data_IF_058455295903
#
_entry.id   IF_058455295903
#
_cell.length_a   1.000
_cell.length_b   1.000
_cell.length_c   1.000
_cell.angle_alpha   90.00
_cell.angle_beta   90.00
_cell.angle_gamma   90.00
#
_symmetry.space_group_name_H-M   'P 1'
#
loop_
_entity.id
_entity.type
_entity.pdbx_description
1 polymer ?
#
# COMPACT_ATOMS: atom_id res chain seq x y z
N UNK A 1 -3.57 -14.51 0.13
CA UNK A 1 -3.62 -15.03 -1.29
C UNK A 1 -1.76 -14.78 -1.56
N UNK A 2 -1.28 -16.37 -1.80
CA UNK A 2 0.29 -16.40 -2.01
C UNK A 2 0.77 -16.11 -3.59
N UNK A 3 1.56 -15.01 -3.27
CA UNK A 3 2.22 -14.52 -4.69
C UNK A 3 3.83 -15.31 -4.99
N UNK A 4 4.34 -15.37 -3.75
CA UNK A 4 5.58 -16.17 -3.37
C UNK A 4 6.00 -16.73 -2.48
N UNK A 5 7.04 -17.20 -2.41
CA UNK A 5 7.71 -18.00 -0.98
C UNK A 5 7.07 -17.72 0.32
N UNK A 6 7.43 -16.38 -0.02
CA UNK A 6 7.33 -15.38 1.99
C UNK A 6 6.79 -14.21 1.89
N UNK A 7 5.85 -13.84 0.37
CA UNK A 7 5.08 -13.23 -0.46
C UNK A 7 3.38 -13.02 -0.52
N UNK A 8 2.63 -12.35 0.56
CA UNK A 8 1.10 -12.78 0.48
C UNK A 8 0.41 -11.35 0.17
N UNK A 9 -0.38 -11.31 -0.41
CA UNK A 9 -1.52 -10.30 -0.82
C UNK A 9 -2.73 -11.00 -0.32
N UNK A 10 -3.04 -9.45 0.67
CA UNK A 10 -4.48 -9.78 1.19
C UNK A 10 -5.50 -8.65 0.42
N UNK A 11 -6.74 -9.09 0.05
CA UNK A 11 -7.73 -7.91 -0.30
C UNK A 11 -7.99 -8.76 -1.87
N UNK A 12 -8.06 -7.40 -2.80
CA UNK A 12 -7.96 -7.73 -4.26
C UNK A 12 -7.79 -6.61 -4.84
N UNK A 13 -8.16 -6.65 -6.44
CA UNK A 13 -7.80 -5.38 -7.20
C UNK A 13 -8.45 -4.17 -7.03
N UNK A 14 -9.11 -4.11 -6.10
CA UNK A 14 -10.08 -2.98 -5.76
C UNK A 14 -9.00 -2.12 -4.55
N UNK A 15 -8.75 -3.18 -3.36
CA UNK A 15 -7.52 -2.69 -2.66
C UNK A 15 -6.91 -3.71 -1.80
N UNK A 16 -5.46 -3.81 -2.19
CA UNK A 16 -4.72 -4.36 -1.65
C UNK A 16 -4.04 -4.09 -0.53
N UNK A 17 -3.43 -4.95 0.15
CA UNK A 17 -2.35 -5.17 1.21
C UNK A 17 -1.26 -6.34 1.62
N UNK A 18 -0.30 -6.20 2.09
CA UNK A 18 0.51 -7.61 2.07
C UNK A 18 1.23 -7.83 2.86
N UNK A 19 1.55 -9.26 2.89
CA UNK A 19 2.00 -9.89 4.26
C UNK A 19 3.79 -9.92 4.01
N UNK A 20 4.51 -10.04 4.07
CA UNK A 20 5.88 -10.50 3.95
C UNK A 20 6.18 -11.73 5.48
N UNK A 21 6.40 -12.92 5.26
CA UNK A 21 6.22 -14.11 6.18
C UNK A 21 7.57 -14.50 6.12
N UNK A 22 8.71 -14.14 6.90
CA UNK A 22 10.05 -14.97 7.07
C UNK A 22 9.97 -14.84 8.87
N UNK A 23 10.88 -16.07 9.25
CA UNK A 23 11.43 -16.70 10.33
C UNK A 23 11.18 -16.07 11.28
N UNK A 24 11.67 -14.62 11.46
CA UNK A 24 11.81 -13.81 12.29
C UNK A 24 10.39 -13.00 12.86
N UNK A 25 9.87 -13.26 11.70
CA UNK A 25 8.14 -12.48 12.27
C UNK A 25 7.51 -12.37 10.89
N UNK A 26 7.02 -11.27 10.60
CA UNK A 26 6.01 -10.92 9.65
C UNK A 26 5.92 -9.50 9.84
N UNK A 27 6.48 -8.95 8.58
CA UNK A 27 6.26 -7.70 8.32
C UNK A 27 5.13 -7.11 7.44
N UNK A 28 3.93 -6.25 7.88
CA UNK A 28 3.17 -6.00 7.15
C UNK A 28 3.31 -4.76 6.03
N UNK A 29 2.64 -4.71 4.69
CA UNK A 29 2.72 -3.74 3.75
C UNK A 29 1.14 -2.69 3.75
N UNK A 30 0.67 -1.43 4.06
CA UNK A 30 -0.43 -1.34 4.15
C UNK A 30 -1.63 -2.16 4.89
N UNK A 31 -2.80 -1.69 5.18
CA UNK A 31 -4.01 -2.36 6.35
C UNK A 31 -5.15 -2.38 5.61
N UNK A 32 -5.47 -2.02 4.19
CA UNK A 32 -6.43 -1.91 3.93
C UNK A 32 -7.69 -1.49 3.89
N UNK A 33 -8.62 -1.69 3.92
CA UNK A 33 -10.42 -1.39 4.64
C UNK A 33 -10.03 -2.24 6.24
N UNK A 34 -11.21 -1.65 6.96
CA UNK A 34 -11.20 -2.60 8.07
C UNK A 34 -11.76 -3.95 8.18
N UNK A 35 -12.59 -4.27 7.09
CA UNK A 35 -13.05 -5.21 7.23
C UNK A 35 -12.06 -6.43 6.40
N UNK A 36 -10.66 -6.06 6.11
CA UNK A 36 -9.54 -6.96 5.49
C UNK A 36 -8.98 -7.53 6.92
N UNK A 37 -9.20 -7.00 8.09
CA UNK A 37 -8.92 -7.77 9.24
C UNK A 37 -8.67 -9.00 9.49
N UNK A 38 -10.52 -9.78 8.98
CA UNK A 38 -11.00 -11.18 8.20
C UNK A 38 -9.74 -11.56 7.74
N UNK A 39 -9.44 -10.93 6.25
CA UNK A 39 -8.10 -11.38 5.58
C UNK A 39 -6.90 -11.90 6.22
N UNK A 40 -6.80 -10.84 7.10
CA UNK A 40 -5.86 -11.00 7.64
C UNK A 40 -5.51 -12.22 8.57
N UNK A 41 -6.25 -11.88 9.44
CA UNK A 41 -6.79 -13.66 10.55
C UNK A 41 -7.04 -14.50 9.64
N UNK A 42 -7.52 -14.79 8.70
CA UNK A 42 -7.72 -15.82 7.93
C UNK A 42 -6.18 -16.11 7.31
N UNK A 43 -5.08 -15.53 6.93
CA UNK A 43 -3.86 -16.01 6.24
C UNK A 43 -3.22 -15.94 7.53
N UNK A 44 -3.20 -15.52 8.26
CA UNK A 44 -2.21 -15.65 9.89
C UNK A 44 -2.73 -17.32 10.32
N UNK A 45 -3.96 -17.79 10.09
CA UNK A 45 -4.42 -18.94 10.90
C UNK A 45 -3.53 -19.81 9.52
N UNK A 46 -3.48 -19.46 8.30
CA UNK A 46 -3.08 -20.85 7.36
C UNK A 46 -1.76 -21.13 7.13
N UNK A 47 -0.83 -19.83 7.99
CA UNK A 47 0.84 -20.12 8.10
C UNK A 47 0.96 -20.49 9.70
N UNK A 48 -0.17 -20.86 10.18
CA UNK A 48 0.14 -21.36 11.46
C UNK A 48 0.15 -20.13 12.70
N UNK A 49 0.24 -18.94 12.28
CA UNK A 49 1.09 -17.53 12.57
C UNK A 49 -0.95 -16.87 13.72
N UNK A 50 -0.39 -15.65 14.22
CA UNK A 50 -1.01 -14.78 15.00
C UNK A 50 -0.67 -13.57 14.61
N UNK A 51 -1.17 -12.69 15.06
CA UNK A 51 -1.10 -11.42 15.53
C UNK A 51 0.44 -10.36 16.16
N UNK A 52 0.49 -11.66 17.63
CA UNK A 52 2.17 -11.61 18.03
C UNK A 52 3.17 -11.90 16.86
N UNK A 53 2.50 -12.61 15.95
CA UNK A 53 3.74 -12.85 15.27
C UNK A 53 4.32 -11.61 14.60
N UNK A 54 3.03 -9.72 14.00
CA UNK A 54 3.72 -8.89 13.67
C UNK A 54 4.47 -8.38 14.31
N UNK A 55 6.03 -8.04 13.65
CA UNK A 55 6.71 -7.48 14.02
C UNK A 55 6.63 -6.08 13.74
N UNK A 56 5.91 -5.37 12.52
CA UNK A 56 5.52 -3.86 12.09
C UNK A 56 4.50 -3.76 10.75
N UNK A 57 3.92 -2.83 11.07
CA UNK A 57 3.06 -2.04 9.70
C UNK A 57 3.42 -1.46 9.46
N UNK A 58 3.63 -0.87 7.76
CA UNK A 58 4.42 0.28 7.40
C UNK A 58 2.88 0.47 6.03
N UNK A 59 3.03 1.93 6.57
CA UNK A 59 1.52 2.48 5.75
C UNK A 59 2.55 3.30 4.58
N UNK A 60 2.13 2.62 3.57
CA UNK A 60 3.00 3.24 1.93
C UNK A 60 2.44 5.10 1.94
N UNK A 61 1.02 5.48 2.94
CA UNK A 61 0.67 6.81 2.33
C UNK A 61 -0.60 6.72 3.74
N UNK A 62 -0.70 8.04 3.95
CA UNK A 62 -2.16 8.10 4.53
C UNK A 62 -3.69 7.76 4.48
N UNK A 63 -4.02 7.51 3.56
CA UNK A 63 -5.37 7.39 2.77
C UNK A 63 -6.10 6.27 3.30
N UNK A 64 -7.47 6.50 3.33
CA UNK A 64 -8.28 5.77 4.42
C UNK A 64 -8.54 4.59 4.37
N UNK A 65 -8.70 4.11 2.88
CA UNK A 65 -8.25 2.51 2.43
C UNK A 65 -6.93 1.81 2.59
N UNK A 66 -5.64 2.38 2.93
CA UNK A 66 -4.25 1.73 3.34
C UNK A 66 -3.98 1.71 4.71
N UNK A 67 -5.04 2.47 5.47
CA UNK A 67 -4.81 2.68 7.29
C UNK A 67 -5.90 1.71 8.01
N UNK A 68 -7.19 0.97 6.98
CA UNK A 68 -8.38 0.32 7.90
C UNK A 68 -8.03 -0.15 9.00
N UNK A 69 -7.80 -1.37 8.95
CA UNK A 69 -6.86 -2.19 10.21
C UNK A 69 -5.79 -1.56 11.06
N UNK A 70 -5.22 -0.61 10.96
CA UNK A 70 -3.78 -0.08 11.44
C UNK A 70 -4.05 0.15 12.93
N UNK A 71 -5.19 0.87 13.28
CA UNK A 71 -5.05 1.45 14.80
C UNK A 71 -5.41 0.29 15.52
N UNK A 72 -6.07 -0.92 14.93
CA UNK A 72 -5.87 -2.29 15.46
C UNK A 72 -5.08 -3.01 16.10
N UNK A 73 -4.01 -2.72 14.70
CA UNK A 73 -2.92 -3.65 15.21
C UNK A 73 -1.57 -2.59 16.04
N UNK A 74 -1.72 -1.32 16.03
CA UNK A 74 -1.60 -0.90 16.81
C UNK A 74 -2.19 -0.98 18.42
N UNK A 75 -3.46 -1.01 18.52
CA UNK A 75 -3.70 -1.54 20.05
C UNK A 75 -3.66 -2.89 20.47
N UNK A 76 -3.07 -3.76 19.66
CA UNK A 76 -2.37 -5.08 19.49
C UNK A 76 -0.94 -5.01 20.31
N UNK A 77 -0.19 -3.55 20.12
CA UNK A 77 1.08 -3.88 20.30
C UNK A 77 2.01 -3.89 19.16
N UNK A 78 1.62 -3.69 17.87
CA UNK A 78 2.29 -3.57 17.03
C UNK A 78 2.56 -2.52 16.40
N UNK A 79 4.11 -1.95 16.49
CA UNK A 79 4.49 -0.69 16.12
C UNK A 79 3.79 -0.29 14.71
N UNK A 80 3.63 0.66 14.29
CA UNK A 80 3.14 1.49 12.76
C UNK A 80 4.05 2.49 12.30
N UNK A 81 4.70 2.17 11.18
CA UNK A 81 5.45 3.34 10.60
C UNK A 81 4.65 4.30 9.59
N UNK A 82 4.75 5.24 9.71
CA UNK A 82 4.85 5.99 8.16
C UNK A 82 5.57 7.07 7.55
N UNK A 83 5.46 7.61 6.59
CA UNK A 83 6.80 8.72 6.63
C UNK A 83 5.90 10.11 7.41
N UNK A 84 7.17 10.92 7.31
CA UNK A 84 6.46 12.08 8.52
C UNK A 84 5.86 13.06 7.98
N UNK A 85 5.93 13.65 6.68
CA UNK A 85 5.36 14.24 5.62
C UNK A 85 3.23 13.71 5.74
N UNK A 86 3.59 12.32 5.98
CA UNK A 86 1.87 11.98 6.17
C UNK A 86 1.43 11.33 7.35
N UNK A 87 1.89 11.55 8.55
CA UNK A 87 2.08 11.23 9.78
C UNK A 87 0.62 12.10 10.39
N UNK A 88 0.35 13.35 10.10
CA UNK A 88 -1.03 14.28 10.43
C UNK A 88 -2.00 13.75 9.63
N UNK A 89 -2.33 13.55 8.25
CA UNK A 89 -3.05 12.59 7.91
C UNK A 89 -3.99 11.61 8.63
N UNK A 90 -2.61 10.79 8.36
CA UNK A 90 -3.30 9.31 9.45
C UNK A 90 -3.40 9.60 11.23
N UNK A 91 -3.01 10.53 11.32
CA UNK A 91 -3.63 10.76 12.65
C UNK A 91 -5.18 11.59 12.88
N UNK A 92 -5.24 12.17 11.87
CA UNK A 92 -6.85 13.34 11.71
C UNK A 92 -7.77 12.60 10.63
N UNK A 93 -7.25 12.16 9.75
CA UNK A 93 -7.81 11.86 8.66
C UNK A 93 -8.12 13.24 7.52
N UNK A 94 -6.95 13.63 7.34
CA UNK A 94 -7.39 14.62 6.24
C UNK A 94 -7.21 14.17 5.05
N UNK A 95 -8.51 14.46 4.27
CA UNK A 95 -8.62 14.11 2.68
C UNK A 95 -7.30 14.58 1.73
N UNK A 96 -7.38 13.93 0.71
CA UNK A 96 -6.66 14.20 -0.45
C UNK A 96 -7.22 15.61 -1.18
N UNK A 97 -6.35 16.73 -1.37
CA UNK A 97 -6.59 17.90 -1.73
C UNK A 97 -6.97 17.92 -3.11
N UNK A 98 -7.25 16.56 -3.72
CA UNK A 98 -7.54 16.38 -5.34
C UNK A 98 -8.94 15.91 -5.64
N UNK A 99 -9.45 16.36 -6.33
CA UNK A 99 -11.05 15.86 -6.85
C UNK A 99 -10.84 14.89 -7.18
N UNK A 100 -12.09 13.97 -7.38
CA UNK A 100 -12.21 12.74 -7.71
C UNK A 100 -11.94 12.41 -9.24
N UNK A 101 -11.31 13.15 -10.45
CA UNK A 101 -11.10 13.48 -11.56
C UNK A 101 -12.36 11.71 -12.33
N UNK A 102 -12.07 11.63 -13.16
CA UNK A 102 -12.83 10.74 -14.16
C UNK A 102 -13.34 9.68 -13.67
N UNK A 103 -14.73 9.17 -13.72
CA UNK A 103 -14.76 8.19 -13.23
C UNK A 103 -16.38 7.15 -14.08
N UNK A 104 -16.18 6.12 -14.27
CA UNK A 104 -17.25 5.42 -14.73
C UNK A 104 -18.62 4.64 -14.11
N UNK A 105 -19.51 4.89 -14.42
CA UNK A 105 -20.94 4.04 -13.67
C UNK A 105 -20.48 3.03 -12.55
N UNK A 106 -20.26 1.84 -13.58
CA UNK A 106 -20.14 0.17 -12.81
C UNK A 106 -18.95 0.58 -12.10
N UNK A 107 -17.03 0.98 -12.66
CA UNK A 107 -16.54 0.64 -11.45
C UNK A 107 -16.41 1.69 -10.20
N UNK A 108 -17.29 2.82 -10.84
CA UNK A 108 -17.67 3.66 -8.91
C UNK A 108 -18.52 3.26 -8.61
N UNK A 109 -19.48 2.13 -8.99
CA UNK A 109 -20.32 1.62 -7.75
C UNK A 109 -19.54 0.53 -7.19
N UNK A 110 -19.09 -0.24 -8.17
CA UNK A 110 -18.20 -1.41 -7.37
C UNK A 110 -16.80 -0.61 -6.53
N UNK A 111 -16.63 0.06 -6.86
CA UNK A 111 -15.55 0.49 -5.27
C UNK A 111 -16.00 1.06 -4.33
N UNK A 112 -17.50 2.07 -4.30
CA UNK A 112 -18.43 2.05 -3.27
C UNK A 112 -18.79 0.74 -2.37
N UNK A 113 -19.17 0.11 -3.69
CA UNK A 113 -20.22 -1.32 -2.76
C UNK A 113 -19.11 -2.05 -2.23
N UNK A 114 -18.10 -2.29 -2.73
CA UNK A 114 -16.57 -3.03 -2.38
C UNK A 114 -16.47 -2.17 -0.82
N UNK A 115 -16.22 -0.88 -0.47
CA UNK A 115 -15.85 -0.36 0.28
C UNK A 115 -17.07 -0.13 1.54
N UNK A 116 -17.98 -0.12 1.13
CA UNK A 116 -19.57 -0.48 1.99
C UNK A 116 -19.29 -1.74 2.92
N UNK A 117 -18.98 -3.27 1.60
CA UNK A 117 -18.58 -4.53 2.21
C UNK A 117 -17.95 -4.26 3.47
N UNK A 118 -16.34 -3.68 2.95
CA UNK A 118 -15.16 -4.12 3.74
C UNK A 118 -15.22 -2.84 5.13
N UNK A 119 -16.61 -2.09 5.45
CA UNK A 119 -16.86 -1.10 6.51
C UNK A 119 -16.02 -0.43 6.09
N UNK A 120 -15.62 0.40 5.60
CA UNK A 120 -14.61 1.65 4.28
C UNK A 120 -15.24 2.82 5.93
N UNK A 121 -16.27 2.97 6.07
CA UNK A 121 -16.54 4.16 7.28
C UNK A 121 -16.59 4.11 8.25
N UNK A 122 -15.83 2.92 8.71
CA UNK A 122 -15.30 2.67 10.28
C UNK A 122 -13.93 2.30 10.27
N UNK A 123 -13.39 3.10 9.19
CA UNK A 123 -12.09 3.55 9.32
C UNK A 123 -11.69 4.78 10.73
N UNK A 124 -10.45 3.66 11.20
CA UNK A 124 -10.27 4.67 12.50
C UNK A 124 -8.88 5.64 12.01
N UNK A 125 -8.66 6.33 12.18
CA UNK A 125 -7.15 7.43 12.44
C UNK A 125 -6.58 6.68 13.52
N UNK A 126 -5.41 6.59 13.15
CA UNK A 126 -3.72 5.80 14.23
C UNK A 126 -3.26 6.62 14.76
N UNK A 127 -3.54 7.12 16.12
CA UNK A 127 -3.30 7.86 17.36
C UNK A 127 -1.74 7.64 17.18
N UNK A 128 -1.05 6.97 17.21
CA UNK A 128 0.14 7.21 16.97
C UNK A 128 0.93 6.28 16.43
N UNK A 129 2.58 6.85 15.60
CA UNK A 129 3.18 6.26 14.66
C UNK A 129 4.58 6.45 14.57
N UNK A 130 5.28 5.67 14.25
CA UNK A 130 7.09 5.88 14.32
C UNK A 130 6.95 6.48 12.52
N UNK A 131 7.53 8.05 12.80
CA UNK A 131 7.78 8.85 11.74
C UNK A 131 9.21 8.25 11.02
N UNK A 132 9.17 7.71 9.94
CA UNK A 132 9.93 7.76 8.74
C UNK A 132 10.39 8.58 8.16
N UNK A 133 11.49 8.58 7.42
CA UNK A 133 12.09 9.29 6.34
C UNK A 133 12.66 8.25 5.16
N UNK A 134 12.67 9.12 3.97
CA UNK A 134 13.61 8.48 2.65
C UNK A 134 15.14 7.68 3.14
N UNK A 135 15.16 6.71 2.20
CA UNK A 135 16.33 5.77 2.56
C UNK A 135 16.49 4.52 4.20
N UNK A 136 15.79 5.29 5.15
CA UNK A 136 15.39 4.56 6.63
C UNK A 136 15.55 2.77 5.63
N UNK A 137 16.20 2.29 6.64
CA UNK A 137 15.80 1.09 6.76
C UNK A 137 15.24 0.14 7.95
N UNK A 138 14.56 -0.49 7.84
CA UNK A 138 13.93 -0.70 9.06
C UNK A 138 14.06 -1.50 10.09
N UNK A 139 14.39 -2.10 11.13
CA UNK A 139 15.17 -3.22 11.85
C UNK A 139 13.40 -4.07 12.02
N UNK A 140 12.98 -4.68 10.60
CA UNK A 140 11.81 -5.46 10.51
C UNK A 140 11.99 -6.61 9.93
N UNK A 141 11.23 -7.91 10.00
CA UNK A 141 11.92 -8.82 9.01
C UNK A 141 11.57 -8.19 7.87
N UNK A 142 12.69 -8.92 6.79
CA UNK A 142 13.20 -8.21 5.46
C UNK A 142 14.08 -7.48 5.33
N UNK A 143 14.72 -6.24 6.47
CA UNK A 143 15.35 -5.07 6.18
C UNK A 143 14.67 -4.51 5.37
N UNK A 144 12.94 -3.60 5.04
CA UNK A 144 12.50 -3.04 4.35
C UNK A 144 13.04 -1.86 3.95
N UNK A 145 13.63 -1.58 3.07
CA UNK A 145 13.88 0.17 2.40
C UNK A 145 12.96 1.37 2.41
N UNK A 146 12.66 2.13 3.16
CA UNK A 146 11.95 3.34 2.59
C UNK A 146 12.43 4.25 1.34
N UNK A 147 11.63 4.13 0.39
CA UNK A 147 11.68 4.74 -0.42
C UNK A 147 10.53 5.91 -0.51
N UNK A 148 11.39 7.54 -0.98
CA UNK A 148 10.28 8.03 -1.36
C UNK A 148 9.32 8.76 -2.68
N UNK A 149 8.01 8.58 -2.44
CA UNK A 149 7.65 8.71 -3.29
C UNK A 149 6.57 9.66 -3.47
N UNK A 150 6.73 11.22 -3.53
CA UNK A 150 6.00 12.24 -3.51
C UNK A 150 5.20 12.42 -4.45
N UNK A 151 4.23 12.81 -4.15
CA UNK A 151 2.90 13.57 -5.33
C UNK A 151 1.92 12.94 -5.27
N UNK A 152 1.69 11.23 -5.16
CA UNK A 152 0.25 10.99 -4.31
C UNK A 152 -0.70 11.36 -3.61
N UNK A 153 0.61 11.28 -2.35
CA UNK A 153 0.55 12.35 -1.12
C UNK A 153 1.86 13.08 -0.59
N UNK A 154 2.05 14.02 -0.49
CA UNK A 154 3.35 14.54 0.51
C UNK A 154 4.13 13.32 1.27
N UNK A 155 3.91 12.75 1.79
CA UNK A 155 4.39 11.30 2.66
C UNK A 155 4.09 9.99 1.72
N UNK A 156 3.46 9.98 0.38
CA UNK A 156 3.58 8.71 -0.36
C UNK A 156 5.35 8.06 -0.25
N UNK A 157 5.38 6.71 0.05
CA UNK A 157 6.68 6.02 -0.12
C UNK A 157 6.07 4.86 -0.78
N UNK A 158 7.09 4.25 -1.47
CA UNK A 158 7.54 2.48 -1.55
C UNK A 158 8.12 1.63 -0.74
N UNK A 159 8.04 0.70 -0.39
CA UNK A 159 8.83 -0.02 0.59
C UNK A 159 9.65 -1.49 -0.39
N UNK A 160 10.33 -1.31 -1.01
CA UNK A 160 11.50 -2.21 -1.09
C UNK A 160 12.01 -3.39 -0.15
N UNK A 161 11.75 -3.86 -0.14
CA UNK A 161 11.92 -5.36 0.31
C UNK A 161 12.96 -6.39 -0.52
N UNK A 162 14.55 -6.51 -0.43
CA UNK A 162 15.33 -7.15 -1.23
C UNK A 162 14.94 -8.55 -1.49
N UNK A 163 14.94 -9.37 -0.12
CA UNK A 163 15.15 -10.51 0.29
C UNK A 163 13.70 -10.98 -0.13
N UNK A 164 12.54 -10.37 -0.48
CA UNK A 164 11.35 -11.21 -1.21
C UNK A 164 11.55 -10.70 -2.40
N UNK A 165 12.41 -9.81 -3.08
CA UNK A 165 12.65 -9.61 -4.46
C UNK A 165 11.26 -8.92 -4.97
N UNK A 166 10.52 -7.72 -3.92
CA UNK A 166 9.58 -7.17 -4.18
C UNK A 166 9.76 -5.23 -3.64
N UNK A 167 8.79 -5.14 -4.78
CA UNK A 167 8.52 -3.36 -4.05
C UNK A 167 7.21 -3.14 -4.03
N UNK A 168 6.70 -2.35 -3.13
CA UNK A 168 5.20 -2.05 -2.61
C UNK A 168 5.43 -0.64 -2.66
N UNK A 169 4.45 -0.31 -4.09
CA UNK A 169 4.22 1.22 -4.33
C UNK A 169 3.30 1.70 -3.59
N UNK A 170 2.37 1.39 -3.30
CA UNK A 170 1.03 1.90 -2.95
C UNK A 170 0.42 2.37 -4.04
N UNK A 171 0.28 3.67 -3.40
CA UNK A 171 -0.83 4.70 -4.97
C UNK A 171 0.24 5.79 -5.76
N UNK A 172 1.57 5.44 -5.47
CA UNK A 172 2.51 6.17 -6.51
C UNK A 172 2.59 5.92 -7.87
N UNK A 173 2.08 4.41 -8.13
CA UNK A 173 1.07 4.03 -9.35
C UNK A 173 -0.08 2.81 -8.92
N UNK A 174 -0.94 2.53 -10.03
CA UNK A 174 -1.89 1.70 -9.51
C UNK A 174 -1.64 0.45 -11.16
N UNK A 175 -2.37 -0.52 -11.11
CA UNK A 175 -2.27 -1.35 -12.35
C UNK A 175 -3.77 -1.62 -12.55
N UNK A 176 -4.68 -0.70 -12.03
CA UNK A 176 -6.41 -0.78 -12.30
C UNK A 176 -6.57 0.55 -11.72
N UNK A 177 -7.50 1.39 -12.53
CA UNK A 177 -8.19 2.51 -11.87
C UNK A 177 -9.51 2.54 -11.17
N UNK A 178 -9.45 2.37 -10.33
CA UNK A 178 -11.15 2.39 -9.59
C UNK A 178 -11.84 2.84 -9.51
N UNK A 179 -11.61 4.06 -10.30
CA UNK A 179 -12.73 4.62 -10.28
C UNK A 179 -13.11 4.52 -11.81
N UNK A 180 -12.32 4.27 -13.05
CA UNK A 180 -12.80 4.22 -14.93
C UNK A 180 -12.39 3.01 -14.87
N UNK A 181 -12.11 1.96 -14.24
CA UNK A 181 -12.02 -0.04 -14.32
C UNK A 181 -10.93 -0.23 -15.56
N UNK A 182 -10.16 1.37 -15.49
CA UNK A 182 -9.14 1.15 -16.98
C UNK A 182 -7.94 -0.13 -16.23
N UNK A 183 -7.33 -0.78 -17.15
CA UNK A 183 -6.49 -1.73 -16.70
C UNK A 183 -5.56 -1.19 -16.96
N UNK A 184 -3.96 -1.90 -16.90
CA UNK A 184 -2.80 -1.41 -17.00
C UNK A 184 -1.99 -0.57 -16.26
N UNK A 185 -1.02 -0.34 -16.25
CA UNK A 185 0.09 0.58 -14.97
C UNK A 185 -0.33 1.96 -15.73
N UNK A 186 -0.47 2.86 -15.12
CA UNK A 186 -1.18 4.09 -15.04
C UNK A 186 -0.96 4.92 -13.20
N UNK A 187 -1.13 6.45 -13.32
CA UNK A 187 -1.13 6.64 -12.00
C UNK A 187 -2.34 6.56 -11.06
N UNK A 188 -2.01 6.75 -9.85
CA UNK A 188 -3.59 6.15 -9.14
C UNK A 188 -4.65 7.54 -9.35
N UNK A 189 -5.74 7.37 -9.12
CA UNK A 189 -6.60 8.43 -8.67
C UNK A 189 -6.20 9.47 -7.63
N UNK A 190 -7.03 10.31 -7.21
CA UNK A 190 -7.00 11.09 -6.02
C UNK A 190 -5.18 11.42 -5.40
N UNK A 191 -4.65 11.94 -6.68
CA UNK A 191 -3.09 12.53 -6.30
C UNK A 191 -3.30 13.82 -6.63
N UNK A 192 -2.54 14.12 -5.30
CA UNK A 192 -2.38 14.88 -4.74
C UNK A 192 -1.51 16.19 -6.12
N UNK A 193 -0.36 15.73 -6.28
CA UNK A 193 0.28 16.09 -7.11
C UNK A 193 0.79 15.54 -8.48
N UNK A 194 0.00 15.27 -9.74
CA UNK A 194 0.07 14.56 -10.74
C UNK A 194 2.09 14.56 -10.84
N UNK A 195 2.20 15.65 -11.40
CA UNK A 195 3.58 15.81 -11.88
C UNK A 195 4.63 15.35 -10.92
N UNK A 196 4.66 15.85 -9.69
CA UNK A 196 5.57 15.24 -8.92
C UNK A 196 5.32 13.79 -8.62
N UNK A 197 4.05 12.88 -8.56
CA UNK A 197 3.78 11.53 -8.58
C UNK A 197 4.66 11.08 -9.84
N UNK A 198 4.59 11.85 -11.06
CA UNK A 198 5.16 10.55 -12.21
C UNK A 198 6.34 11.19 -12.32
N UNK A 199 7.42 12.26 -11.99
CA UNK A 199 8.78 12.57 -11.47
C UNK A 199 9.22 11.44 -10.31
N UNK A 200 8.49 11.11 -9.50
CA UNK A 200 8.64 9.97 -8.92
C UNK A 200 9.05 8.93 -8.77
N UNK A 201 8.41 8.47 -9.90
CA UNK A 201 8.56 7.08 -10.52
C UNK A 201 9.93 6.60 -11.06
N UNK A 202 10.37 7.94 -11.32
CA UNK A 202 12.47 7.47 -11.23
C UNK A 202 12.93 7.08 -10.66
N UNK A 203 12.77 7.06 -9.44
CA UNK A 203 13.63 6.16 -8.09
C UNK A 203 12.83 5.02 -7.76
N UNK A 204 12.14 4.23 -8.56
CA UNK A 204 11.31 2.75 -8.85
C UNK A 204 12.57 1.93 -10.08
N UNK A 205 13.26 2.67 -11.08
CA UNK A 205 13.71 2.22 -12.10
C UNK A 205 15.33 1.80 -11.39
N UNK A 206 16.10 2.26 -10.50
CA UNK A 206 17.05 1.16 -10.13
C UNK A 206 17.04 0.42 -9.27
N UNK A 207 15.92 0.45 -8.41
CA UNK A 207 15.62 -0.96 -7.24
C UNK A 207 15.60 -2.60 -8.24
N UNK A 208 16.20 -3.32 -7.47
CA UNK A 208 15.85 -4.85 -8.19
C UNK A 208 15.02 -5.25 -7.11
N UNK A 209 14.22 -5.97 -8.22
CA UNK A 209 13.06 -6.13 -7.67
C UNK A 209 12.08 -7.42 -9.00
N UNK A 210 11.38 -8.15 -8.81
CA UNK A 210 10.84 -9.24 -9.79
C UNK A 210 8.87 -8.59 -9.16
N UNK A 211 8.52 -8.56 -8.35
CA UNK A 211 7.49 -7.55 -7.91
C UNK A 211 7.48 -6.52 -7.85
N UNK A 212 6.08 -6.18 -8.56
CA UNK A 212 5.85 -4.63 -8.24
C UNK A 212 4.10 -4.59 -7.58
N UNK A 213 3.90 -4.45 -6.15
CA UNK A 213 2.85 -4.35 -5.25
C UNK A 213 2.35 -3.07 -5.57
N UNK A 214 1.40 -2.81 -5.98
CA UNK A 214 0.26 -1.30 -6.11
C UNK A 214 -0.78 -1.66 -4.89
N UNK A 215 -1.56 -0.72 -4.16
CA UNK A 215 -2.54 -0.77 -3.66
C UNK A 215 -3.64 -0.88 -4.31
N UNK A 216 -3.81 -0.90 -5.17
CA UNK A 216 -4.84 -0.87 -6.79
C UNK A 216 -4.76 -1.58 -7.82
N UNK A 217 -4.82 -2.74 -8.04
CA UNK A 217 -5.13 -3.57 -9.30
C UNK A 217 -4.19 -4.75 -9.22
N UNK A 218 -3.70 -5.52 -10.11
CA UNK A 218 -2.82 -6.84 -9.72
C UNK A 218 -1.68 -6.60 -9.60
N UNK A 219 -1.08 -7.39 -9.10
CA UNK A 219 0.54 -7.44 -9.16
C UNK A 219 1.43 -7.14 -9.99
N UNK A 220 2.05 -6.63 -10.46
CA UNK A 220 2.89 -6.90 -11.37
C UNK A 220 4.13 -7.65 -11.10
N UNK A 221 4.24 -8.69 -12.11
CA UNK A 221 5.61 -8.94 -12.57
C UNK A 221 6.93 -8.99 -13.40
N UNK A 222 7.39 -8.43 -12.83
CA UNK A 222 8.73 -7.85 -13.68
C UNK A 222 9.52 -6.64 -13.22
N UNK A 223 10.61 -6.03 -13.75
CA UNK A 223 11.47 -5.07 -13.48
C UNK A 223 10.73 -4.13 -13.19
N UNK A 224 11.12 -3.08 -11.56
CA UNK A 224 10.12 -2.12 -11.47
C UNK A 224 10.58 -0.57 -12.60
N UNK A 225 11.56 -0.90 -13.31
CA UNK A 225 11.89 0.13 -14.41
C UNK A 225 10.58 -0.06 -15.95
N UNK A 226 10.06 -1.59 -16.12
CA UNK A 226 9.76 -1.93 -16.91
C UNK A 226 8.13 -1.19 -16.81
N UNK A 227 7.31 -1.36 -15.50
CA UNK A 227 5.83 -0.87 -14.93
C UNK A 227 6.25 0.45 -15.14
N UNK A 228 7.08 0.97 -14.83
CA UNK A 228 7.58 2.54 -14.68
C UNK A 228 7.46 3.06 -16.74
N UNK A 229 7.87 2.46 -17.66
CA UNK A 229 7.52 2.25 -18.70
C UNK A 229 6.69 2.33 -19.21
N UNK A 230 5.76 1.47 -19.05
CA UNK A 230 4.73 1.42 -19.06
C UNK A 230 3.47 2.10 -18.49
N UNK A 231 3.86 3.02 -17.30
CA UNK A 231 2.64 4.56 -17.09
C UNK A 231 2.79 5.10 -17.85
N UNK A 232 4.48 5.82 -18.64
CA UNK A 232 4.40 6.38 -19.36
C UNK A 232 4.30 6.53 -20.94
N UNK A 233 4.04 5.06 -21.00
CA UNK A 233 3.52 4.79 -22.64
C UNK A 233 2.46 4.81 -22.90
N UNK A 234 1.33 5.03 -21.73
CA UNK A 234 -0.07 4.85 -21.39
C UNK A 234 -0.07 6.27 -21.84
N UNK A 235 0.10 7.31 -22.06
CA UNK A 235 -0.37 8.50 -22.49
C UNK A 235 -0.97 8.58 -23.98
#
# INVERSE_FOLDING_TARGET
MKLAPHLHRLGNDIVAAYLIDLPEGITLVDAGLPGHWNDLQHELSALGKSVADIRGLILTHGDSDHIGFAERLRQAGVPVFIHAADAHRVRTGEKPKTAMGPARIWPLLGFFGYGLRKNALRTRHVREVIEVADGDVLDLPGAPVIVGMPGHSPGSVAVHVPIAEAVFVGDALTTRHVLTGREGAQPAPFTDDTDQALSSLDRLTGLEASWVLPGHGAPWRGAPADVVAAVRGAD
#
